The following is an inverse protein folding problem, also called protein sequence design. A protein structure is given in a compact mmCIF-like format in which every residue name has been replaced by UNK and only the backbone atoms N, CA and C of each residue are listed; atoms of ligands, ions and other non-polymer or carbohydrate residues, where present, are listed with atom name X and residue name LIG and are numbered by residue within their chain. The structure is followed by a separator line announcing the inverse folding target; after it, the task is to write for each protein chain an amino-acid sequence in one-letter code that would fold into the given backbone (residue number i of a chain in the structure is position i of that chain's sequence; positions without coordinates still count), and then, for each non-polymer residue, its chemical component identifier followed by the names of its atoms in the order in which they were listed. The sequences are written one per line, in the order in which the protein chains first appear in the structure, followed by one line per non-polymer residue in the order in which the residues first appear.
data_IF_790041789652
#
_entry.id   IF_790041789652
#
_cell.length_a   1.000
_cell.length_b   1.000
_cell.length_c   1.000
_cell.angle_alpha   90.00
_cell.angle_beta   90.00
_cell.angle_gamma   90.00
#
_symmetry.space_group_name_H-M   'P 1'
#
loop_
_entity.id
_entity.type
_entity.pdbx_description
1 polymer ?
#
# COMPACT_ATOMS: atom_id res chain seq x y z
N UNK A 1 -5.43 10.11 33.43
CA UNK A 1 -5.20 9.37 33.96
C UNK A 1 -6.17 8.69 32.33
N UNK A 2 -5.17 7.40 31.60
CA UNK A 2 -5.81 7.15 30.49
C UNK A 2 -7.04 5.58 30.50
N UNK A 3 -8.15 5.76 30.98
CA UNK A 3 -8.77 4.58 31.18
C UNK A 3 -8.46 3.68 29.92
N UNK A 4 -8.44 2.15 30.19
CA UNK A 4 -8.34 1.24 29.39
C UNK A 4 -9.09 1.60 28.23
N UNK A 5 -9.14 0.47 26.94
CA UNK A 5 -9.66 -0.27 25.83
C UNK A 5 -10.70 0.08 25.41
N UNK A 6 -10.52 0.92 24.04
CA UNK A 6 -10.99 0.47 22.98
C UNK A 6 -10.97 -0.23 21.79
N UNK A 7 -10.82 -1.43 22.47
CA UNK A 7 -10.17 -2.91 21.08
C UNK A 7 -11.22 -2.12 19.33
N UNK A 8 -10.72 -1.27 18.62
CA UNK A 8 -11.41 -1.19 17.54
C UNK A 8 -10.69 -2.21 16.64
N UNK A 9 -11.26 -3.52 16.68
CA UNK A 9 -11.39 -4.93 16.04
C UNK A 9 -11.27 -4.08 14.37
N UNK A 10 -10.56 -4.01 13.79
CA UNK A 10 -11.04 -3.81 11.95
C UNK A 10 -11.11 -5.59 11.91
N UNK A 11 -12.54 -6.09 11.52
CA UNK A 11 -12.73 -7.28 10.95
C UNK A 11 -12.22 -7.67 9.95
N UNK A 12 -11.73 -8.86 10.42
CA UNK A 12 -10.38 -9.48 8.98
C UNK A 12 -11.07 -10.19 7.83
N UNK A 13 -11.03 -9.65 6.67
CA UNK A 13 -11.30 -10.19 5.52
C UNK A 13 -10.47 -11.13 5.16
N UNK A 14 -9.78 -11.92 5.35
CA UNK A 14 -8.65 -12.30 5.86
C UNK A 14 -8.60 -13.70 3.97
N UNK A 15 -9.93 -13.83 3.45
CA UNK A 15 -9.87 -14.52 2.06
C UNK A 15 -9.58 -13.49 0.57
N UNK A 16 -9.94 -12.33 0.84
CA UNK A 16 -9.23 -11.52 -0.10
C UNK A 16 -7.80 -11.39 -0.20
N UNK A 17 -6.94 -11.67 0.55
CA UNK A 17 -4.76 -12.06 0.35
C UNK A 17 -4.92 -13.31 -0.66
N UNK A 18 -5.78 -14.11 -0.21
CA UNK A 18 -5.59 -15.86 -1.01
C UNK A 18 -5.28 -15.69 -2.87
N UNK A 19 -6.58 -14.74 -3.19
CA UNK A 19 -6.77 -14.81 -4.68
C UNK A 19 -6.07 -13.89 -5.27
N UNK A 20 -5.43 -12.81 -4.86
CA UNK A 20 -4.84 -11.81 -5.19
C UNK A 20 -3.26 -12.47 -5.18
N UNK A 21 -2.80 -12.97 -4.42
CA UNK A 21 -1.76 -14.09 -3.95
C UNK A 21 -1.30 -14.93 -4.95
N UNK A 22 -2.51 -15.77 -5.42
CA UNK A 22 -2.96 -16.64 -6.39
C UNK A 22 -2.64 -16.12 -7.86
N UNK A 23 -3.44 -14.84 -8.04
CA UNK A 23 -3.33 -14.33 -9.12
C UNK A 23 -1.92 -13.81 -9.46
N UNK A 24 -1.03 -13.22 -8.81
CA UNK A 24 0.44 -12.65 -8.61
C UNK A 24 1.13 -13.90 -9.00
N UNK A 25 1.00 -14.74 -8.29
CA UNK A 25 1.99 -15.74 -8.80
C UNK A 25 1.65 -16.54 -10.27
N UNK A 26 0.38 -17.03 -10.76
CA UNK A 26 0.08 -16.90 -12.10
C UNK A 26 0.53 -16.15 -12.71
N UNK A 27 0.77 -14.87 -12.65
CA UNK A 27 1.11 -13.84 -13.56
C UNK A 27 2.86 -13.77 -13.63
N UNK A 28 3.68 -13.95 -12.83
CA UNK A 28 4.95 -14.00 -12.58
C UNK A 28 5.64 -15.64 -12.96
N UNK A 29 4.54 -16.37 -13.07
CA UNK A 29 5.34 -17.97 -13.65
C UNK A 29 4.97 -17.74 -14.89
N UNK A 30 3.97 -17.55 -15.64
CA UNK A 30 3.91 -16.83 -16.94
C UNK A 30 4.85 -16.25 -17.62
N UNK A 31 5.28 -14.78 -16.97
CA UNK A 31 6.13 -14.36 -17.31
C UNK A 31 7.55 -14.61 -17.00
N UNK A 32 7.88 -15.76 -16.30
CA UNK A 32 9.16 -16.88 -16.48
C UNK A 32 9.12 -17.61 -17.27
N UNK A 33 8.16 -18.09 -17.90
CA UNK A 33 7.63 -19.21 -19.08
C UNK A 33 8.03 -18.53 -20.61
N UNK A 34 7.30 -17.35 -20.33
CA UNK A 34 8.32 -16.32 -22.00
C UNK A 34 8.80 -15.88 -21.70
N UNK A 35 10.11 -15.10 -20.35
CA UNK A 35 11.34 -14.97 -21.07
C UNK A 35 12.09 -16.30 -21.11
N UNK A 36 11.66 -17.53 -20.70
CA UNK A 36 12.79 -18.55 -20.93
C UNK A 36 12.54 -18.85 -22.46
N UNK A 37 11.07 -19.07 -22.54
CA UNK A 37 11.15 -19.05 -24.51
C UNK A 37 12.18 -18.20 -25.32
N UNK A 38 11.99 -16.88 -25.16
CA UNK A 38 12.83 -16.18 -25.79
C UNK A 38 12.74 -15.35 -27.13
N UNK A 39 11.82 -16.44 -27.66
CA UNK A 39 11.11 -15.98 -29.14
C UNK A 39 10.63 -14.45 -29.04
N UNK A 40 10.98 -13.92 -30.31
CA UNK A 40 9.76 -12.98 -30.83
C UNK A 40 8.63 -12.86 -30.40
N UNK A 41 8.01 -14.01 -30.75
CA UNK A 41 6.24 -14.20 -30.32
C UNK A 41 6.20 -13.97 -29.02
N UNK A 42 6.80 -14.68 -27.88
CA UNK A 42 7.02 -14.62 -26.30
C UNK A 42 7.33 -13.32 -26.00
N UNK A 43 8.09 -12.87 -26.68
CA UNK A 43 8.42 -11.04 -26.36
C UNK A 43 7.64 -10.08 -26.76
N UNK A 44 6.87 -10.49 -27.86
CA UNK A 44 5.55 -9.52 -28.06
C UNK A 44 4.29 -10.09 -27.05
N UNK A 45 4.38 -11.02 -26.93
CA UNK A 45 3.38 -11.80 -25.66
C UNK A 45 3.55 -10.94 -24.27
N UNK A 46 4.89 -11.01 -24.01
CA UNK A 46 5.21 -10.17 -22.49
C UNK A 46 4.84 -8.47 -22.68
N UNK A 47 5.05 -7.98 -23.81
CA UNK A 47 5.06 -6.55 -23.95
C UNK A 47 3.14 -6.24 -24.02
N UNK A 48 2.85 -6.93 -24.69
CA UNK A 48 0.97 -6.75 -24.65
C UNK A 48 0.84 -7.20 -22.89
N UNK A 49 1.07 -7.96 -22.46
CA UNK A 49 0.74 -8.41 -20.98
C UNK A 49 1.05 -7.42 -20.21
N UNK A 50 2.30 -6.86 -20.38
CA UNK A 50 3.07 -5.55 -19.06
C UNK A 50 2.02 -4.51 -19.50
N UNK A 51 1.30 -3.94 -20.56
CA UNK A 51 0.83 -2.94 -20.59
C UNK A 51 -0.59 -3.20 -20.37
N UNK A 52 -1.34 -4.26 -20.22
CA UNK A 52 -2.42 -4.70 -19.92
C UNK A 52 -2.53 -4.56 -18.47
N UNK A 53 -1.40 -5.07 -17.52
CA UNK A 53 -1.30 -5.21 -16.48
C UNK A 53 -0.82 -3.95 -15.82
N UNK A 54 -0.31 -3.30 -16.36
CA UNK A 54 0.11 -1.48 -16.44
C UNK A 54 -0.79 -0.97 -16.11
N UNK A 55 -2.04 -0.94 -17.34
CA UNK A 55 -3.34 -0.16 -17.05
C UNK A 55 -4.21 -0.66 -16.17
N UNK A 56 -3.99 -1.99 -15.90
CA UNK A 56 -5.17 -2.64 -14.80
C UNK A 56 -4.66 -1.84 -13.27
N UNK A 57 -3.44 -1.87 -13.44
CA UNK A 57 -2.83 -1.21 -11.72
C UNK A 57 -3.19 0.47 -11.86
N UNK A 58 -3.04 0.84 -12.87
CA UNK A 58 -3.27 2.71 -13.15
C UNK A 58 -4.75 2.55 -12.87
N UNK A 59 -5.37 1.57 -13.17
CA UNK A 59 -7.05 1.83 -12.80
C UNK A 59 -7.54 1.68 -11.56
N UNK A 60 -6.73 0.78 -11.13
CA UNK A 60 -6.94 0.30 -9.57
C UNK A 60 -6.34 1.54 -8.98
N UNK A 61 -5.34 1.99 -9.23
CA UNK A 61 -4.55 3.26 -8.35
C UNK A 61 -5.47 4.50 -8.26
N UNK A 62 -6.23 4.52 -9.69
CA UNK A 62 -7.48 6.16 -9.62
C UNK A 62 -8.68 5.29 -9.01
N UNK A 63 -8.80 4.22 -9.10
CA UNK A 63 -9.86 4.20 -8.39
C UNK A 63 -10.26 4.07 -6.73
N UNK A 64 -8.79 3.73 -6.28
CA UNK A 64 -8.30 4.00 -4.58
C UNK A 64 -8.24 5.44 -4.62
N UNK A 65 -7.63 6.16 -5.24
CA UNK A 65 -6.96 8.08 -4.77
C UNK A 65 -8.80 8.17 -5.35
N UNK A 66 -9.53 8.02 -6.32
CA UNK A 66 -10.66 8.90 -5.69
C UNK A 66 -11.44 8.30 -4.62
N UNK A 67 -11.53 7.54 -4.14
CA UNK A 67 -12.22 7.01 -2.81
C UNK A 67 -12.02 7.80 -1.73
N UNK A 68 -10.20 7.89 -1.63
CA UNK A 68 -9.73 8.08 -0.51
C UNK A 68 -9.96 9.54 -0.04
N UNK A 69 -9.96 10.53 -1.63
CA UNK A 69 -9.93 11.78 -1.88
C UNK A 69 -11.45 12.30 -1.83
N UNK A 70 -12.55 11.39 -2.33
CA UNK A 70 -13.96 11.86 -1.74
C UNK A 70 -14.53 11.24 0.09
N UNK A 71 -13.48 10.39 0.42
CA UNK A 71 -14.03 10.33 2.03
C UNK A 71 -13.25 11.57 2.55
N UNK A 72 -12.35 12.49 2.59
CA UNK A 72 -11.42 13.29 2.93
C UNK A 72 -12.81 14.34 3.12
N UNK A 73 -12.97 14.72 1.66
CA UNK A 73 -13.71 16.06 1.61
C UNK A 73 -14.96 15.76 2.20
N UNK A 74 -15.78 14.41 2.46
CA UNK A 74 -16.50 14.17 3.44
C UNK A 74 -16.88 14.44 4.13
N UNK A 75 -15.60 14.04 5.04
CA UNK A 75 -15.17 14.02 5.99
C UNK A 75 -14.92 16.06 6.51
N UNK A 76 -14.80 16.62 5.56
CA UNK A 76 -13.51 17.31 5.73
C UNK A 76 -12.25 17.33 6.66
N UNK A 77 -11.40 16.55 6.68
CA UNK A 77 -10.43 15.57 6.67
C UNK A 77 -9.25 16.34 5.41
N UNK A 78 -7.85 16.38 6.29
CA UNK A 78 -6.71 16.42 5.67
C UNK A 78 -6.36 14.53 5.43
N UNK A 79 -5.40 14.94 4.03
CA UNK A 79 -4.37 13.51 3.92
C UNK A 79 -3.26 13.80 4.40
N UNK A 80 -2.46 12.68 4.96
CA UNK A 80 -1.34 12.32 5.00
C UNK A 80 -0.21 11.61 4.31
N UNK A 81 0.08 11.55 3.69
CA UNK A 81 0.87 10.82 2.93
C UNK A 81 2.55 10.13 3.32
N UNK A 82 2.88 9.24 3.60
CA UNK A 82 4.35 8.85 3.86
C UNK A 82 5.09 8.94 2.58
N UNK A 83 6.30 9.72 2.77
CA UNK A 83 7.08 8.89 1.83
C UNK A 83 8.57 8.40 1.79
N UNK A 84 7.69 7.08 1.21
CA UNK A 84 8.24 5.74 0.98
C UNK A 84 9.25 5.55 -0.01
N UNK A 85 10.04 6.83 -0.44
CA UNK A 85 10.99 7.37 -0.95
C UNK A 85 12.12 5.71 -0.15
N UNK A 86 12.89 5.15 -1.02
CA UNK A 86 13.87 4.32 -0.90
C UNK A 86 13.53 3.28 -0.13
N UNK A 87 12.36 3.06 0.06
CA UNK A 87 11.69 1.67 1.36
C UNK A 87 11.97 0.49 0.39
N UNK A 88 12.44 0.41 -0.88
CA UNK A 88 12.82 -1.56 -1.24
C UNK A 88 14.15 -1.58 -0.85
N UNK A 89 15.36 -0.03 -0.89
CA UNK A 89 16.58 -0.36 -0.01
C UNK A 89 16.75 -0.73 1.64
N UNK A 90 15.98 0.00 2.37
CA UNK A 90 15.44 0.26 4.07
C UNK A 90 15.19 -0.98 4.47
N UNK A 91 14.43 -2.23 3.87
CA UNK A 91 13.40 -2.88 4.34
C UNK A 91 13.81 -4.49 3.60
N UNK A 92 14.65 -5.12 4.75
CA UNK A 92 14.94 -6.50 4.66
C UNK A 92 13.91 -7.13 4.79
N UNK A 93 12.74 -7.53 3.59
CA UNK A 93 12.04 -8.63 3.45
C UNK A 93 12.42 -10.01 3.08
N UNK A 94 11.07 -11.05 3.84
CA UNK A 94 11.27 -12.43 2.87
C UNK A 94 11.23 -12.44 1.30
N UNK A 95 11.33 -13.08 0.56
CA UNK A 95 11.34 -13.09 -0.81
C UNK A 95 9.67 -12.83 -1.67
N UNK A 96 9.04 -13.80 -0.48
CA UNK A 96 7.65 -13.12 -0.71
C UNK A 96 7.16 -11.71 -0.94
N UNK A 97 7.31 -11.09 0.13
CA UNK A 97 7.00 -9.97 0.82
C UNK A 97 7.60 -9.13 0.04
N UNK A 98 8.97 -9.27 -0.95
CA UNK A 98 9.90 -8.25 -1.69
C UNK A 98 9.25 -8.34 -2.67
N UNK A 99 8.58 -9.20 -3.53
CA UNK A 99 7.71 -9.52 -4.85
C UNK A 99 6.40 -8.71 -4.76
N UNK A 100 5.82 -8.60 -3.24
CA UNK A 100 4.55 -7.65 -3.52
C UNK A 100 4.87 -6.09 -3.35
N UNK A 101 6.32 -5.48 -2.84
CA UNK A 101 6.47 -4.42 -2.54
C UNK A 101 7.08 -3.87 -3.56
N UNK A 102 7.61 -4.65 -4.80
CA UNK A 102 7.79 -4.40 -6.16
C UNK A 102 6.74 -4.45 -7.22
N UNK A 103 5.77 -4.94 -6.72
CA UNK A 103 4.92 -5.19 -7.58
C UNK A 103 3.92 -3.85 -7.50
N UNK A 104 3.69 -2.77 -6.22
CA UNK A 104 2.55 -2.29 -6.49
C UNK A 104 3.55 -0.62 -6.59
N UNK A 105 2.89 0.32 -7.34
CA UNK A 105 3.76 1.80 -7.05
C UNK A 105 2.59 2.48 -6.48
N UNK A 106 3.71 2.74 -5.33
CA UNK A 106 3.05 3.51 -4.59
C UNK A 106 3.09 4.91 -4.59
N UNK A 107 4.35 5.04 -5.40
CA UNK A 107 4.33 6.90 -5.93
C UNK A 107 3.20 7.21 -7.06
N UNK A 108 3.15 5.87 -8.46
CA UNK A 108 1.70 6.48 -8.80
C UNK A 108 0.70 6.58 -8.29
N UNK A 109 0.60 5.54 -7.21
CA UNK A 109 -1.23 6.39 -6.17
C UNK A 109 -0.86 7.82 -5.26
N UNK A 110 0.59 8.13 -4.76
CA UNK A 110 0.59 9.13 -4.34
C UNK A 110 0.55 10.51 -5.41
N UNK A 111 0.86 10.37 -6.66
CA UNK A 111 0.72 11.21 -7.29
C UNK A 111 -0.98 11.36 -7.94
N UNK A 112 -1.23 10.38 -7.93
CA UNK A 112 -2.70 10.47 -8.20
C UNK A 112 -3.92 10.76 -6.58
N UNK A 113 -3.21 10.61 -5.59
CA UNK A 113 -3.99 11.11 -4.89
C UNK A 113 -3.80 12.72 -4.28
N UNK A 114 -2.52 13.20 -4.50
CA UNK A 114 -2.06 14.55 -4.95
C UNK A 114 -3.13 15.67 -5.95
N UNK A 115 -3.17 14.90 -7.09
CA UNK A 115 -3.68 15.73 -8.23
C UNK A 115 -5.30 15.75 -8.00
N UNK A 116 -5.21 14.67 -7.47
CA UNK A 116 -7.52 15.01 -7.08
C UNK A 116 -7.57 15.43 -6.48
N UNK A 117 -6.74 15.41 -4.98
CA UNK A 117 -7.31 16.16 -3.20
C UNK A 117 -6.73 17.74 -4.15
N UNK A 118 -5.57 18.22 -4.48
CA UNK A 118 -5.96 19.49 -5.08
C UNK A 118 -6.84 20.17 -6.01
N UNK A 119 -7.69 19.05 -7.26
CA UNK A 119 -8.64 19.47 -7.60
C UNK A 119 -9.88 19.66 -6.38
N UNK A 120 -9.83 18.82 -5.78
CA UNK A 120 -11.25 19.45 -4.46
C UNK A 120 -10.82 20.10 -3.04
N UNK A 121 -9.80 20.37 -3.53
CA UNK A 121 -9.41 21.43 -2.56
C UNK A 121 -9.00 20.74 -1.02
N UNK A 122 -8.68 19.61 -0.65
CA UNK A 122 -8.49 18.47 -0.18
C UNK A 122 -6.95 18.99 0.16
N UNK A 123 -6.75 19.16 1.58
CA UNK A 123 -5.44 19.47 2.12
C UNK A 123 -4.09 17.89 2.16
N UNK A 124 -3.50 17.85 1.54
CA UNK A 124 -2.27 16.71 1.19
C UNK A 124 -1.10 17.26 2.12
N UNK A 125 -0.67 16.15 3.42
CA UNK A 125 0.71 16.90 3.97
C UNK A 125 1.66 15.62 3.98
N UNK A 126 2.74 15.68 3.34
CA UNK A 126 3.81 14.92 3.57
C UNK A 126 4.50 14.35 4.82
N UNK A 127 4.71 13.51 5.21
CA UNK A 127 5.15 12.70 6.54
C UNK A 127 6.04 12.32 6.74
N UNK A 128 6.97 12.12 7.70
CA UNK A 128 8.43 11.38 7.79
C UNK A 128 7.80 9.72 8.18
N UNK A 129 7.87 8.70 7.35
CA UNK A 129 8.05 7.46 7.85
C UNK A 129 8.21 6.99 9.06
N UNK A 130 9.49 7.75 9.54
CA UNK A 130 9.68 7.01 10.71
C UNK A 130 8.84 6.92 12.09
N UNK A 131 8.99 6.24 12.53
CA UNK A 131 7.96 5.81 13.97
C UNK A 131 6.55 6.02 13.89
N UNK A 132 6.02 6.64 12.51
CA UNK A 132 4.51 6.43 12.68
C UNK A 132 3.67 5.31 12.74
N UNK A 133 4.18 3.82 12.60
CA UNK A 133 3.72 2.42 12.78
C UNK A 133 3.87 2.10 14.44
N UNK A 134 4.85 3.09 15.35
CA UNK A 134 5.21 2.89 16.65
C UNK A 134 4.50 3.76 17.51
N UNK A 135 3.94 4.99 16.86
CA UNK A 135 3.49 6.15 17.27
C UNK A 135 1.89 6.22 17.76
N UNK A 136 1.87 6.37 18.93
CA UNK A 136 -0.15 6.51 19.56
C UNK A 136 -0.44 7.63 18.88
N UNK A 137 -1.83 7.31 18.40
CA UNK A 137 -2.74 8.33 17.63
C UNK A 137 -3.07 9.43 18.66
N UNK A 138 -3.28 8.93 19.39
CA UNK A 138 -4.17 9.37 20.78
C UNK A 138 -2.80 9.90 21.90
N UNK A 139 -1.79 9.72 22.27
CA UNK A 139 -1.35 10.29 23.20
C UNK A 139 0.12 10.59 22.68
N UNK A 140 0.58 10.32 21.47
CA UNK A 140 2.30 10.80 20.96
C UNK A 140 2.61 9.63 21.75
N UNK A 141 2.92 8.78 22.31
CA UNK A 141 4.05 8.05 22.79
C UNK A 141 3.91 6.92 21.91
N UNK A 142 5.96 7.19 21.59
CA UNK A 142 6.30 5.93 20.59
C UNK A 142 7.36 5.12 21.71
N UNK A 143 6.70 3.61 20.96
CA UNK A 143 7.22 2.38 21.39
C UNK A 143 6.97 1.15 20.91
N UNK A 144 8.31 0.74 20.53
CA UNK A 144 8.51 -0.87 19.26
C UNK A 144 7.09 -1.66 19.97
N UNK A 145 6.93 -1.92 21.22
CA UNK A 145 6.16 -2.72 21.93
C UNK A 145 4.80 -2.25 21.49
N UNK A 146 4.55 -0.86 20.86
CA UNK A 146 2.74 -0.37 20.43
C UNK A 146 2.60 -1.19 19.21
N UNK A 147 3.47 -1.78 18.78
CA UNK A 147 2.73 -2.42 17.55
C UNK A 147 3.37 -3.91 17.74
N UNK A 148 2.16 -5.02 18.33
CA UNK A 148 2.58 -6.14 18.65
C UNK A 148 2.34 -7.12 17.29
N UNK A 149 1.79 -6.82 16.23
CA UNK A 149 1.76 -7.41 14.92
C UNK A 149 1.57 -6.28 14.05
N UNK A 150 1.79 -6.84 12.40
CA UNK A 150 0.54 -6.58 11.27
C UNK A 150 -0.60 -5.94 11.38
N UNK A 151 -1.48 -6.42 12.15
CA UNK A 151 -3.03 -6.07 12.37
C UNK A 151 -3.11 -5.38 14.01
N UNK A 152 -2.25 -5.44 14.84
CA UNK A 152 -2.72 -5.38 16.24
C UNK A 152 -2.00 -4.54 17.07
N UNK A 153 -2.44 -3.18 17.11
CA UNK A 153 -1.84 -2.01 17.78
C UNK A 153 -2.60 -2.29 18.83
N UNK A 154 -1.26 -1.59 19.98
CA UNK A 154 -1.95 -1.56 21.78
C UNK A 154 -0.82 -0.41 21.93
N UNK A 155 -1.39 1.01 22.66
CA UNK A 155 -0.32 1.55 23.30
C UNK A 155 -0.17 1.53 24.82
N UNK A 156 1.32 1.20 24.98
CA UNK A 156 1.89 1.11 26.16
C UNK A 156 2.25 2.09 27.01
N UNK A 157 1.75 3.47 26.79
CA UNK A 157 2.02 4.96 27.25
C UNK A 157 1.26 4.46 29.14
N UNK A 158 2.75 4.22 29.79
CA UNK A 158 2.08 4.30 31.59
C UNK A 158 0.69 5.77 31.79
#
# INVERSE_FOLDING_TARGET
MCHRGRQRACARSEAAGRDLNRHRKHHRDLRKKLQRKGTKSARRLLKKRNRREQRHVSNTNHVIAKTIVTEAERTSAGIALEDLGGIRQRVRLRKSQRVMLHSWAFAQLGEFIAYKARRQGVPVVHVEPAYTSQTCCECGYVDKKNRVDQALFICRSK
#
